data_IF_821044126608
#
_entry.id   IF_821044126608
#
_cell.length_a   1.000
_cell.length_b   1.000
_cell.length_c   1.000
_cell.angle_alpha   90.00
_cell.angle_beta   90.00
_cell.angle_gamma   90.00
#
_symmetry.space_group_name_H-M   'P 1'
#
loop_
_entity.id
_entity.type
_entity.pdbx_description
1 polymer ?
#
# COMPACT_ATOMS: atom_id res chain seq x y z
N UNK A 1 21.03 3.16 -4.52
CA UNK A 1 20.07 2.26 -4.92
C UNK A 1 18.71 2.76 -4.48
N UNK A 2 18.39 4.23 -4.47
CA UNK A 2 17.17 4.44 -4.33
C UNK A 2 16.08 5.16 -5.21
N UNK A 3 16.17 4.84 -6.80
CA UNK A 3 15.58 5.28 -7.39
C UNK A 3 14.04 4.31 -7.68
N UNK A 4 14.44 3.01 -7.51
CA UNK A 4 13.27 2.09 -7.40
C UNK A 4 12.12 2.27 -6.35
N UNK A 5 12.56 2.44 -5.19
CA UNK A 5 11.84 2.32 -3.89
C UNK A 5 11.25 3.99 -4.32
N UNK A 6 11.51 5.24 -4.16
CA UNK A 6 10.76 6.14 -4.70
C UNK A 6 10.13 6.11 -5.77
N UNK A 7 10.29 5.87 -7.00
CA UNK A 7 9.06 5.03 -7.83
C UNK A 7 8.31 4.26 -7.78
N UNK A 8 8.74 3.40 -6.82
CA UNK A 8 7.30 2.11 -6.16
C UNK A 8 6.21 2.89 -4.92
N UNK A 9 6.74 4.05 -4.00
CA UNK A 9 6.14 4.86 -3.27
C UNK A 9 5.05 5.98 -4.24
N UNK A 10 5.89 6.55 -5.25
CA UNK A 10 5.00 7.50 -5.92
C UNK A 10 4.06 6.57 -6.29
N UNK A 11 4.16 5.36 -7.29
CA UNK A 11 3.09 4.88 -7.80
C UNK A 11 2.22 4.21 -7.15
N UNK A 12 2.47 4.05 -5.77
CA UNK A 12 1.65 3.88 -4.85
C UNK A 12 0.58 4.50 -4.11
N UNK A 13 1.49 5.84 -4.41
CA UNK A 13 0.47 7.27 -4.17
C UNK A 13 -0.14 7.62 -4.93
N UNK A 14 -0.11 7.33 -6.12
CA UNK A 14 -0.63 7.71 -7.48
C UNK A 14 -2.05 7.20 -7.90
N UNK A 15 -2.20 5.37 -7.40
CA UNK A 15 -2.78 4.24 -7.33
C UNK A 15 -3.49 4.44 -6.22
N UNK A 16 -3.50 4.88 -4.90
CA UNK A 16 -4.00 5.25 -3.89
C UNK A 16 -5.37 6.77 -3.91
N UNK A 17 -4.61 7.50 -5.21
CA UNK A 17 -5.77 8.92 -4.79
C UNK A 17 -6.41 8.15 -6.06
N UNK A 18 -6.16 7.20 -7.14
CA UNK A 18 -7.17 6.64 -8.34
C UNK A 18 -8.27 5.86 -7.63
N UNK A 19 -8.07 5.38 -6.61
CA UNK A 19 -8.92 4.20 -5.72
C UNK A 19 -9.96 5.24 -5.15
N UNK A 20 -9.29 6.52 -4.32
CA UNK A 20 -10.12 6.98 -3.86
C UNK A 20 -10.81 8.13 -4.39
N UNK A 21 -10.69 8.18 -5.51
CA UNK A 21 -11.40 9.44 -7.36
C UNK A 21 -12.40 8.19 -7.26
N UNK A 22 -11.86 7.04 -7.57
CA UNK A 22 -12.60 6.23 -8.08
C UNK A 22 -14.32 6.10 -7.09
N UNK A 23 -14.07 5.83 -6.00
CA UNK A 23 -14.50 5.63 -4.85
C UNK A 23 -15.49 6.32 -4.60
N UNK A 24 -15.07 7.56 -4.91
CA UNK A 24 -15.88 9.11 -4.88
C UNK A 24 -17.05 8.89 -5.90
N UNK A 25 -16.56 8.83 -7.09
CA UNK A 25 -16.90 8.18 -8.80
C UNK A 25 -18.37 6.91 -8.09
N UNK A 26 -17.71 6.10 -7.79
CA UNK A 26 -18.70 5.21 -7.64
C UNK A 26 -20.11 5.28 -6.83
N UNK A 27 -19.27 6.27 -5.56
CA UNK A 27 -21.09 6.55 -4.75
C UNK A 27 -21.44 7.72 -4.96
N UNK A 28 -20.67 8.50 -6.72
CA UNK A 28 -21.41 9.29 -7.19
C UNK A 28 -22.77 8.78 -7.91
N UNK A 29 -21.73 7.97 -8.93
CA UNK A 29 -23.31 6.77 -10.05
C UNK A 29 -23.98 5.98 -9.23
N UNK A 30 -23.70 6.02 -7.96
CA UNK A 30 -24.69 5.03 -7.23
C UNK A 30 -25.93 5.76 -6.77
N UNK A 31 -25.66 7.05 -6.39
CA UNK A 31 -26.68 8.29 -6.06
C UNK A 31 -27.08 9.21 -7.30
N UNK A 32 -26.66 9.21 -8.29
CA UNK A 32 -27.15 9.80 -9.83
C UNK A 32 -28.12 8.39 -10.47
N UNK A 33 -27.79 6.92 -9.74
CA UNK A 33 -28.37 5.66 -10.53
C UNK A 33 -29.41 5.74 -9.17
N UNK A 34 -29.72 5.84 -8.34
CA UNK A 34 -31.14 6.31 -7.14
C UNK A 34 -31.84 7.26 -7.45
N UNK A 35 -31.05 8.41 -8.12
CA UNK A 35 -32.21 9.64 -8.01
C UNK A 35 -33.08 9.11 -9.71
N UNK A 36 -32.45 8.61 -10.64
CA UNK A 36 -33.04 8.20 -11.66
C UNK A 36 -34.07 6.77 -11.31
N UNK A 37 -33.75 6.15 -10.76
CA UNK A 37 -35.17 5.01 -10.08
C UNK A 37 -35.67 5.12 -9.42
N UNK A 38 -35.76 6.22 -8.87
CA UNK A 38 -37.01 6.92 -7.86
C UNK A 38 -38.37 7.07 -8.62
N UNK A 39 -38.26 7.53 -9.65
CA UNK A 39 -39.65 7.57 -10.24
C UNK A 39 -40.40 6.57 -10.86
N UNK A 40 -39.35 5.40 -10.83
CA UNK A 40 -39.57 4.27 -11.02
C UNK A 40 -39.95 3.41 -10.45
N UNK A 41 -39.75 3.73 -8.82
CA UNK A 41 -40.44 2.87 -7.21
C UNK A 41 -41.97 2.64 -7.38
N UNK A 42 -42.52 3.09 -8.28
CA UNK A 42 -43.99 3.38 -8.50
C UNK A 42 -44.13 1.82 -9.30
N UNK A 43 -43.32 1.10 -10.37
CA UNK A 43 -43.34 0.28 -11.25
C UNK A 43 -42.88 -0.85 -10.90
N UNK A 44 -41.38 -0.60 -9.93
CA UNK A 44 -40.75 -1.66 -9.68
C UNK A 44 -41.23 -2.40 -8.23
N UNK A 45 -42.01 -3.16 -8.32
CA UNK A 45 -42.60 -4.07 -7.22
C UNK A 45 -41.49 -5.27 -7.18
N UNK A 46 -40.86 -5.61 -5.58
CA UNK A 46 -40.65 -6.72 -5.11
C UNK A 46 -39.24 -7.19 -5.80
N UNK A 47 -38.83 -7.46 -6.90
CA UNK A 47 -37.86 -7.93 -7.76
C UNK A 47 -36.75 -6.82 -8.12
N UNK A 48 -37.56 -6.04 -8.12
CA UNK A 48 -36.76 -4.62 -8.90
C UNK A 48 -36.02 -3.62 -7.37
N UNK A 49 -36.11 -3.98 -6.40
CA UNK A 49 -35.88 -2.96 -5.43
C UNK A 49 -34.72 -4.13 -4.54
N UNK A 50 -35.49 -5.36 -4.39
CA UNK A 50 -34.14 -6.25 -3.85
C UNK A 50 -33.08 -6.64 -4.89
N UNK A 51 -32.92 -6.66 -6.20
CA UNK A 51 -31.82 -6.37 -6.86
C UNK A 51 -31.02 -4.83 -6.92
N UNK A 52 -31.51 -3.70 -6.52
CA UNK A 52 -31.03 -2.10 -6.24
C UNK A 52 -31.15 -2.20 -4.67
N UNK A 53 -31.03 -3.02 -3.89
CA UNK A 53 -30.64 -2.94 -2.75
C UNK A 53 -28.74 -4.62 -2.43
N UNK A 54 -29.14 -5.46 -3.59
CA UNK A 54 -28.09 -6.05 -3.56
C UNK A 54 -27.07 -5.62 -4.13
N UNK A 55 -27.24 -4.63 -5.51
CA UNK A 55 -26.66 -3.62 -5.98
C UNK A 55 -25.68 -3.24 -4.78
N UNK A 56 -25.94 -1.84 -4.31
CA UNK A 56 -25.76 -1.02 -3.44
C UNK A 56 -24.85 -2.09 -2.17
N UNK A 57 -25.28 -3.25 -1.80
CA UNK A 57 -24.23 -3.86 -1.00
C UNK A 57 -23.31 -4.18 -1.55
N UNK A 58 -23.44 -4.66 -2.75
CA UNK A 58 -22.15 -5.24 -3.65
C UNK A 58 -20.88 -3.80 -3.90
N UNK A 59 -21.56 -2.67 -4.08
CA UNK A 59 -21.09 -1.89 -4.78
C UNK A 59 -19.90 -0.95 -3.15
N UNK A 60 -21.10 -1.22 -1.84
CA UNK A 60 -19.99 -1.01 -0.68
C UNK A 60 -19.13 -1.86 -0.27
N UNK A 61 -19.59 -3.40 -0.83
CA UNK A 61 -18.13 -4.25 -0.68
C UNK A 61 -17.34 -4.18 -1.14
N UNK A 62 -17.34 -4.02 -2.47
CA UNK A 62 -16.45 -3.79 -3.28
C UNK A 62 -15.32 -2.23 -2.99
N UNK A 63 -16.26 -1.28 -2.23
CA UNK A 63 -15.48 0.04 -2.00
C UNK A 63 -14.45 -0.30 -0.52
N UNK A 64 -15.18 -1.48 0.40
CA UNK A 64 -14.09 -1.60 1.54
C UNK A 64 -13.51 -2.85 1.06
N UNK A 65 -13.67 -3.62 0.24
CA UNK A 65 -12.43 -4.35 0.08
C UNK A 65 -11.30 -3.29 -0.92
N UNK A 66 -11.30 -2.63 -1.82
CA UNK A 66 -10.46 -1.64 -2.13
C UNK A 66 -9.81 -0.96 -0.84
N UNK A 67 -10.50 -0.22 0.06
CA UNK A 67 -9.92 0.00 1.03
C UNK A 67 -8.93 -1.10 2.10
N UNK A 68 -9.40 -2.11 1.95
CA UNK A 68 -8.59 -3.14 3.02
C UNK A 68 -7.35 -3.10 2.28
N UNK A 69 -7.35 -3.39 0.98
CA UNK A 69 -6.20 -3.50 0.07
C UNK A 69 -4.97 -2.62 0.15
N UNK A 70 -5.35 -1.94 -0.16
CA UNK A 70 -4.82 -0.30 0.00
C UNK A 70 -3.87 -0.33 1.84
N UNK A 71 -4.63 -0.61 2.47
CA UNK A 71 -3.94 -0.84 3.75
C UNK A 71 -3.57 -1.39 3.88
N UNK A 72 -3.21 -2.67 3.61
CA UNK A 72 -2.06 -3.88 3.33
C UNK A 72 -0.87 -3.71 2.74
N UNK A 73 -1.46 -2.89 1.64
CA UNK A 73 -0.39 -2.34 1.11
C UNK A 73 0.56 -0.73 1.31
N UNK A 74 0.01 -0.05 1.73
CA UNK A 74 0.63 0.28 3.05
C UNK A 74 1.15 0.70 4.18
N UNK A 75 0.19 -0.73 4.81
CA UNK A 75 1.51 -1.55 5.84
C UNK A 75 2.41 -2.05 5.42
N UNK A 76 2.20 -2.89 4.34
CA UNK A 76 3.71 -3.86 3.71
C UNK A 76 4.71 -2.86 3.10
N UNK A 77 4.06 -1.36 2.68
CA UNK A 77 5.61 -0.38 2.37
C UNK A 77 6.51 0.09 3.82
N UNK A 78 5.29 0.25 4.65
CA UNK A 78 6.07 0.78 5.94
C UNK A 78 7.14 -0.94 6.48
N UNK A 79 6.56 -1.77 6.57
CA UNK A 79 7.38 -2.94 6.63
C UNK A 79 8.61 -3.38 5.84
N UNK A 80 8.18 -3.06 4.33
CA UNK A 80 9.67 -3.09 4.17
C UNK A 80 10.82 -1.72 4.30
N UNK A 81 9.96 -1.02 4.29
CA UNK A 81 11.34 0.70 4.69
C UNK A 81 11.86 0.08 5.68
N UNK A 82 10.88 0.00 7.10
CA UNK A 82 11.61 -0.75 8.27
C UNK A 82 12.71 -2.05 7.58
N UNK A 83 12.29 -2.72 7.15
CA UNK A 83 13.40 -3.94 7.01
C UNK A 83 14.37 -3.58 6.18
N UNK A 84 14.38 -2.25 5.23
CA UNK A 84 15.62 -2.08 4.43
C UNK A 84 16.55 -1.16 5.50
N UNK A 85 16.42 -0.23 6.24
CA UNK A 85 16.55 0.20 6.93
C UNK A 85 17.35 -0.44 7.95
N UNK A 86 16.88 -0.78 8.98
CA UNK A 86 17.31 -2.18 9.50
C UNK A 86 18.06 -3.04 8.74
N UNK A 87 18.31 -3.80 7.69
CA UNK A 87 19.08 -4.11 6.69
C UNK A 87 20.51 -3.67 6.46
N UNK A 88 20.33 -2.56 6.54
CA UNK A 88 21.21 -1.01 6.17
C UNK A 88 22.18 -0.71 7.40
N UNK A 89 21.48 -0.68 8.01
CA UNK A 89 22.51 -0.68 9.24
C UNK A 89 23.24 -1.99 9.99
N UNK A 90 22.42 -3.04 9.61
CA UNK A 90 22.96 -4.34 10.03
C UNK A 90 24.61 -4.67 9.26
N UNK A 91 23.91 -4.53 7.90
CA UNK A 91 25.46 -4.53 7.09
C UNK A 91 26.80 -3.59 7.41
N UNK A 92 25.53 -2.36 7.86
CA UNK A 92 26.85 -1.47 8.43
C UNK A 92 27.66 -1.54 9.50
N UNK A 93 26.94 -2.09 10.61
CA UNK A 93 27.61 -2.55 11.71
C UNK A 93 28.79 -3.69 11.64
N UNK A 94 28.04 -4.52 10.83
CA UNK A 94 28.94 -5.94 10.42
C UNK A 94 30.01 -5.58 9.42
N UNK A 95 29.76 -4.73 8.60
CA UNK A 95 31.20 -3.97 7.68
C UNK A 95 32.28 -3.48 8.61
N UNK A 96 31.81 -2.13 9.76
CA UNK A 96 32.30 -1.79 10.74
C UNK A 96 33.26 -2.79 11.38
N UNK A 97 32.27 -3.65 12.06
CA UNK A 97 33.13 -4.46 12.81
C UNK A 97 34.35 -5.57 12.11
N UNK A 98 34.16 -5.70 11.06
CA UNK A 98 34.78 -6.70 9.85
C UNK A 98 35.98 -6.10 10.04
N UNK A 99 35.81 -4.53 9.66
CA UNK A 99 37.11 -3.53 9.03
C UNK A 99 37.81 -3.70 10.30
N UNK A 100 37.47 -2.92 11.72
CA UNK A 100 38.42 -3.40 12.88
C UNK A 100 38.83 -4.54 13.02
N UNK A 101 38.30 -5.64 12.59
CA UNK A 101 38.99 -6.53 13.02
C UNK A 101 40.20 -7.21 11.97
N UNK A 102 40.12 -6.56 10.69
CA UNK A 102 40.86 -6.90 9.92
C UNK A 102 42.28 -5.61 10.50
N UNK A 103 41.45 -4.25 10.21
CA UNK A 103 42.97 -3.33 11.14
C UNK A 103 43.60 -3.72 12.09
N UNK A 104 42.99 -4.28 13.69
CA UNK A 104 43.88 -4.96 14.54
C UNK A 104 44.65 -6.30 13.81
N UNK A 105 44.34 -7.11 13.15
CA UNK A 105 45.36 -8.06 12.77
C UNK A 105 46.12 -7.41 11.59
N UNK A 106 46.24 -6.56 11.00
CA UNK A 106 47.17 -5.67 10.24
C UNK A 106 48.30 -5.64 11.04
N UNK A 107 47.36 -4.45 11.94
CA UNK A 107 48.14 -3.88 12.89
C UNK A 107 49.17 -4.81 13.97
N UNK A 108 49.05 -5.53 14.13
CA UNK A 108 49.08 -6.68 15.13
C UNK A 108 50.18 -7.56 14.48
N UNK A 109 49.98 -7.76 12.79
CA UNK A 109 51.41 -8.27 12.62
C UNK A 109 52.33 -7.25 11.61
N UNK A 110 51.56 -6.38 11.64
CA UNK A 110 52.53 -5.02 11.34
C UNK A 110 53.83 -4.73 12.78
N UNK A 111 53.37 -4.91 13.89
CA UNK A 111 54.19 -4.90 15.25
C UNK A 111 54.91 -6.17 15.16
N UNK A 112 55.22 -6.87 14.72
CA UNK A 112 55.65 -8.49 15.08
C UNK A 112 56.64 -8.61 13.85
N UNK A 113 57.10 -7.66 12.90
CA UNK A 113 58.03 -7.89 11.70
C UNK A 113 59.06 -6.44 12.02
N UNK A 114 58.81 -6.10 12.94
CA UNK A 114 60.35 -5.14 13.55
C UNK A 114 61.24 -5.47 14.49
#
# INVERSE_FOLDING_TARGET
>A
MGGVFDMGAETLSSLTKQTSHEQQDLGQLVREFVSAVEPLEGVFQGSGRAKFDEFKLRADEVANELNRGLGQIVEGQGGMDLAFQTGDQELADNSSGAQSMAQFGAANFGKAVG
#
